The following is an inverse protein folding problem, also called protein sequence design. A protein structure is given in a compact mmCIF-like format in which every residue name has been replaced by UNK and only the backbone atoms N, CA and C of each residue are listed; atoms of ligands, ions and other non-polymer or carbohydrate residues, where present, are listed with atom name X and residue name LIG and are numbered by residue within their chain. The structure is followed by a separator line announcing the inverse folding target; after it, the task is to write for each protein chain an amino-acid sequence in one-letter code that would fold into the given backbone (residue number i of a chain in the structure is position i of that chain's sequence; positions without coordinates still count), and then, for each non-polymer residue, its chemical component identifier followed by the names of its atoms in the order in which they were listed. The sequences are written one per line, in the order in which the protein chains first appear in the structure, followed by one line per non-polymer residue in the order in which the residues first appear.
data_IF_737636788212
#
_entry.id   IF_737636788212
#
_cell.length_a   1.000
_cell.length_b   1.000
_cell.length_c   1.000
_cell.angle_alpha   90.00
_cell.angle_beta   90.00
_cell.angle_gamma   90.00
#
_symmetry.space_group_name_H-M   'P 1'
#
loop_
_entity.id
_entity.type
_entity.pdbx_description
1 polymer ?
#
# COMPACT_ATOMS: atom_id res chain seq x y z
N UNK A 1 -16.29 -6.06 19.34
CA UNK A 1 -15.48 -6.07 18.71
C UNK A 1 -13.99 -6.27 18.77
N UNK A 2 -12.81 -7.54 19.00
CA UNK A 2 -11.97 -7.58 19.33
C UNK A 2 -10.42 -6.60 19.11
N UNK A 3 -9.52 -6.63 19.87
CA UNK A 3 -8.08 -5.89 19.45
C UNK A 3 -7.50 -7.13 18.00
N UNK A 4 -7.05 -6.79 17.07
CA UNK A 4 -6.66 -7.72 15.95
C UNK A 4 -5.18 -8.27 16.51
N UNK A 5 -5.13 -9.36 16.25
CA UNK A 5 -3.68 -10.17 16.35
C UNK A 5 -2.53 -9.66 15.67
N UNK A 6 -2.40 -8.83 14.57
CA UNK A 6 -1.32 -8.63 13.86
C UNK A 6 -0.56 -7.75 13.75
N UNK A 7 -1.90 -7.13 13.76
CA UNK A 7 -1.53 -5.52 13.28
C UNK A 7 -1.88 -4.71 14.71
N UNK A 8 -2.63 -5.46 16.10
CA UNK A 8 -3.08 -4.83 17.52
C UNK A 8 -3.53 -3.52 17.22
N UNK A 9 -4.48 -3.14 16.41
CA UNK A 9 -5.46 -2.36 16.19
C UNK A 9 -6.88 -2.86 16.70
N UNK A 10 -7.90 -2.16 16.87
CA UNK A 10 -9.28 -2.19 17.72
C UNK A 10 -10.30 -1.10 16.95
N UNK A 11 -11.52 -1.33 16.47
CA UNK A 11 -12.17 -0.17 15.94
C UNK A 11 -11.63 1.26 16.85
N UNK A 12 -11.66 1.69 15.83
CA UNK A 12 -11.52 3.58 16.39
C UNK A 12 -10.24 4.07 16.44
N UNK A 13 -9.12 2.84 16.34
CA UNK A 13 -7.50 3.20 16.17
C UNK A 13 -7.08 3.41 14.66
N UNK A 14 -8.25 3.47 13.51
CA UNK A 14 -7.34 3.10 12.06
C UNK A 14 -8.74 4.34 11.79
N UNK A 15 -8.22 4.99 10.91
CA UNK A 15 -9.08 6.13 9.80
C UNK A 15 -10.04 5.38 8.63
N UNK A 16 -10.69 5.69 7.79
CA UNK A 16 -11.21 5.26 6.88
C UNK A 16 -9.98 5.19 5.38
N UNK A 17 -9.01 6.11 5.51
CA UNK A 17 -8.25 5.72 4.25
C UNK A 17 -6.81 5.86 4.79
N UNK A 18 -6.70 4.62 4.44
CA UNK A 18 -5.01 3.98 5.43
C UNK A 18 -3.78 3.76 3.72
N UNK A 19 -2.51 4.54 4.06
CA UNK A 19 -1.49 4.25 3.21
C UNK A 19 -0.89 3.40 4.00
N UNK A 20 -0.39 1.97 2.89
CA UNK A 20 0.17 0.86 2.55
C UNK A 20 1.83 0.84 2.58
N UNK A 21 2.54 1.56 3.44
CA UNK A 21 3.93 0.98 2.84
C UNK A 21 4.42 -0.31 3.46
N UNK A 22 5.26 -0.62 2.55
CA UNK A 22 5.87 -2.34 3.05
C UNK A 22 6.99 -1.90 3.83
N UNK A 23 7.84 -0.90 4.03
CA UNK A 23 8.70 -0.93 5.18
C UNK A 23 8.19 -0.33 6.52
N UNK A 24 8.26 -0.92 7.54
CA UNK A 24 7.82 -0.03 9.21
C UNK A 24 8.36 1.44 9.31
N UNK A 25 9.85 1.93 8.78
CA UNK A 25 10.74 2.58 8.87
C UNK A 25 9.94 4.15 7.81
N UNK A 26 8.97 3.53 6.49
CA UNK A 26 8.60 4.76 5.81
C UNK A 26 6.90 4.95 6.99
N UNK A 27 6.32 4.40 7.61
CA UNK A 27 4.86 4.81 8.43
C UNK A 27 5.21 6.21 8.92
N UNK A 28 6.36 6.03 9.61
CA UNK A 28 6.60 8.21 10.51
C UNK A 28 7.06 8.78 9.44
N UNK A 29 7.89 8.33 8.62
CA UNK A 29 8.37 9.59 7.81
C UNK A 29 7.04 10.20 6.97
N UNK A 30 5.73 9.21 6.42
CA UNK A 30 4.75 9.56 5.82
C UNK A 30 3.98 10.61 7.04
N UNK A 31 3.78 9.91 8.52
CA UNK A 31 3.51 10.64 9.27
C UNK A 31 3.82 12.00 9.03
N UNK A 32 5.24 12.64 9.01
CA UNK A 32 5.40 13.35 9.85
C UNK A 32 5.03 14.61 8.52
N UNK A 33 4.51 14.19 7.30
CA UNK A 33 3.77 15.80 7.04
C UNK A 33 2.08 15.75 7.11
N UNK A 34 1.65 15.09 8.44
CA UNK A 34 0.05 15.59 8.67
C UNK A 34 0.06 16.43 9.52
N UNK A 35 -1.19 17.22 9.86
CA UNK A 35 -1.44 17.93 10.76
C UNK A 35 -1.25 17.70 12.51
N UNK A 36 -1.86 16.27 12.36
CA UNK A 36 -1.49 15.23 14.02
C UNK A 36 -1.46 13.90 13.69
N UNK A 37 -0.79 13.15 13.85
CA UNK A 37 -0.06 12.19 14.13
C UNK A 37 0.60 11.32 15.33
N UNK A 38 -0.38 10.10 15.43
CA UNK A 38 0.11 9.21 16.81
C UNK A 38 0.57 8.41 16.42
N UNK A 39 1.32 7.63 16.92
CA UNK A 39 1.30 5.69 17.11
C UNK A 39 0.54 5.33 17.91
N UNK A 40 -0.17 4.51 16.92
CA UNK A 40 -1.09 3.59 17.70
C UNK A 40 -0.49 2.23 18.21
N UNK A 41 0.03 1.62 17.00
CA UNK A 41 0.77 0.52 17.39
C UNK A 41 2.00 -0.02 16.60
N UNK A 42 2.63 -0.89 17.16
CA UNK A 42 4.16 -1.48 16.72
C UNK A 42 4.03 -3.06 17.06
N UNK A 43 3.87 -3.89 16.05
CA UNK A 43 3.78 -5.12 16.35
C UNK A 43 4.35 -6.13 15.07
N UNK A 44 5.65 -6.63 15.36
CA UNK A 44 6.08 -7.43 14.11
C UNK A 44 6.62 -6.41 13.23
N UNK A 45 6.06 -6.57 11.88
CA UNK A 45 6.39 -5.30 10.27
C UNK A 45 4.94 -4.83 10.64
N UNK A 46 4.36 -4.47 11.38
CA UNK A 46 2.87 -3.92 11.26
C UNK A 46 3.34 -2.61 12.54
N UNK A 47 3.96 -1.56 11.73
CA UNK A 47 3.65 -0.06 12.44
C UNK A 47 2.37 0.81 12.09
N UNK A 48 1.66 0.94 13.08
CA UNK A 48 0.07 2.07 12.12
C UNK A 48 0.53 3.17 13.38
N UNK A 49 0.69 4.36 12.19
CA UNK A 49 -0.10 5.49 12.91
C UNK A 49 -1.62 6.20 12.40
N UNK A 50 -2.13 7.28 12.75
CA UNK A 50 -3.31 7.65 12.13
C UNK A 50 -3.23 8.94 13.03
N UNK A 51 -4.07 9.98 12.04
CA UNK A 51 -3.81 11.23 12.14
C UNK A 51 -4.86 12.06 11.18
N UNK A 52 -4.61 13.16 10.98
CA UNK A 52 -5.07 14.37 10.05
C UNK A 52 -4.34 14.80 8.89
N UNK A 53 -4.58 15.29 7.68
CA UNK A 53 -4.16 15.45 7.40
C UNK A 53 -4.93 16.37 6.25
N UNK A 54 -4.66 17.99 6.19
CA UNK A 54 -5.55 18.80 6.03
C UNK A 54 -7.13 18.77 6.19
N UNK A 55 -7.51 18.44 7.53
CA UNK A 55 -8.67 18.18 8.55
C UNK A 55 -9.19 16.82 7.79
N UNK A 56 -8.59 16.11 7.31
CA UNK A 56 -8.76 14.55 6.53
C UNK A 56 -8.37 13.72 7.45
N UNK A 57 -9.46 12.58 8.65
CA UNK A 57 -8.63 11.57 9.08
C UNK A 57 -7.96 10.71 8.10
N UNK A 58 -6.16 10.44 8.67
CA UNK A 58 -5.71 9.65 7.51
C UNK A 58 -5.05 8.39 8.88
N UNK A 59 -4.82 7.05 7.99
CA UNK A 59 -3.57 6.15 8.53
C UNK A 59 -2.51 5.84 7.91
N UNK A 60 -1.53 5.15 8.13
CA UNK A 60 -0.61 4.40 7.65
C UNK A 60 -0.08 3.12 8.35
N UNK A 61 -0.20 2.11 7.58
CA UNK A 61 0.25 0.76 8.16
C UNK A 61 0.90 -0.05 7.87
N UNK A 62 2.33 -0.05 8.36
CA UNK A 62 3.28 -0.95 7.36
C UNK A 62 2.61 -2.69 7.17
N UNK A 63 3.08 -3.20 5.73
CA UNK A 63 2.56 -4.39 5.64
C UNK A 63 3.84 -5.64 5.22
N UNK A 64 5.08 -5.46 5.45
CA UNK A 64 6.32 -5.92 5.53
C UNK A 64 6.29 -6.14 3.68
N UNK A 65 6.82 -6.92 3.91
CA UNK A 65 7.56 -7.46 2.07
C UNK A 65 6.37 -8.78 1.92
N UNK A 66 5.75 -8.98 0.70
CA UNK A 66 5.01 -10.42 -0.06
C UNK A 66 3.66 -10.07 0.22
N UNK A 67 3.17 -10.39 -0.22
CA UNK A 67 1.44 -10.72 -0.52
C UNK A 67 1.15 -11.37 1.00
N UNK A 68 1.47 -12.54 1.46
CA UNK A 68 0.70 -13.12 2.65
C UNK A 68 1.03 -12.04 3.47
N UNK A 69 2.07 -11.55 4.06
CA UNK A 69 2.19 -10.23 5.04
C UNK A 69 1.00 -9.35 4.66
N UNK A 70 0.79 -8.67 3.34
CA UNK A 70 0.23 -7.92 3.10
C UNK A 70 -1.28 -7.72 3.25
N UNK A 71 -1.45 -9.04 2.82
CA UNK A 71 -2.89 -9.79 3.07
C UNK A 71 -3.54 -9.77 4.88
N UNK A 72 -2.45 -10.06 5.37
CA UNK A 72 -3.01 -10.15 6.77
C UNK A 72 -2.90 -8.63 6.98
N UNK A 73 -2.57 -7.49 7.29
CA UNK A 73 -2.53 -6.32 7.28
C UNK A 73 -4.47 -5.69 6.43
N UNK A 74 -4.62 -5.76 5.57
CA UNK A 74 -5.66 -5.70 4.77
C UNK A 74 -6.82 -5.94 5.61
N UNK A 75 -6.96 -7.40 5.52
CA UNK A 75 -7.80 -7.94 6.39
C UNK A 75 -8.62 -7.46 7.53
N UNK A 76 -7.51 -7.27 8.30
CA UNK A 76 -7.47 -7.26 9.82
C UNK A 76 -7.09 -5.64 10.03
N UNK A 77 -6.88 -4.34 8.73
CA UNK A 77 -7.67 -3.43 8.90
C UNK A 77 -9.09 -3.29 8.70
N UNK A 78 -9.53 -4.11 7.45
CA UNK A 78 -10.78 -4.09 7.33
C UNK A 78 -12.04 -4.21 8.25
N UNK A 79 -11.55 -5.09 9.30
CA UNK A 79 -12.47 -5.49 10.32
C UNK A 79 -12.04 -4.05 11.61
N UNK A 80 -11.19 -3.46 11.64
CA UNK A 80 -11.28 -2.11 12.46
C UNK A 80 -11.88 -0.64 11.75
N UNK A 81 -12.40 -0.92 10.58
CA UNK A 81 -12.33 0.19 9.91
C UNK A 81 -12.14 0.87 8.57
N UNK A 82 -11.16 0.49 8.36
CA UNK A 82 -10.60 0.86 6.96
C UNK A 82 -10.98 0.35 5.40
N UNK A 83 -11.20 1.84 5.07
CA UNK A 83 -12.24 1.34 3.96
C UNK A 83 -11.31 1.50 2.30
N UNK A 84 -10.41 2.38 2.51
CA UNK A 84 -9.61 2.92 0.86
C UNK A 84 -8.52 2.38 1.48
N UNK A 85 -7.73 1.61 1.02
CA UNK A 85 -6.02 1.32 0.86
C UNK A 85 -5.35 1.64 -0.57
N UNK A 86 -4.14 2.62 -0.31
CA UNK A 86 -3.28 3.29 -1.20
C UNK A 86 -2.26 2.28 -0.62
N UNK A 87 -1.49 1.51 -1.69
CA UNK A 87 0.00 0.67 -1.36
C UNK A 87 0.99 2.03 -1.84
N UNK A 88 1.62 2.50 -1.35
CA UNK A 88 2.98 3.04 -1.49
C UNK A 88 4.13 2.80 -1.49
N UNK A 89 4.70 2.15 -2.29
CA UNK A 89 5.75 0.95 -2.42
C UNK A 89 7.18 1.91 -3.58
N UNK A 90 7.93 0.94 -3.69
CA UNK A 90 9.01 0.83 -4.63
C UNK A 90 8.93 -0.14 -5.60
N UNK A 91 9.21 0.00 -6.96
CA UNK A 91 9.17 -0.73 -7.73
C UNK A 91 10.20 -0.62 -8.84
N UNK A 92 10.53 -2.21 -9.54
CA UNK A 92 11.39 -1.65 -10.35
C UNK A 92 10.61 -1.98 -12.01
N UNK A 93 11.37 -0.91 -13.17
CA UNK A 93 10.49 -0.86 -14.01
C UNK A 93 10.53 -2.63 -14.89
N UNK A 94 9.47 -2.99 -15.15
CA UNK A 94 9.37 -4.12 -16.17
C UNK A 94 9.76 -3.85 -17.98
N UNK A 95 9.11 -2.38 -17.75
CA UNK A 95 9.19 -1.69 -19.47
C UNK A 95 10.93 -1.29 -19.29
N UNK A 96 11.96 -1.41 -20.35
CA UNK A 96 13.03 -0.84 -19.98
C UNK A 96 13.29 0.92 -20.68
N UNK A 97 12.13 1.40 -21.27
CA UNK A 97 11.71 2.53 -21.37
C UNK A 97 11.36 3.35 -19.96
N UNK A 98 11.12 2.67 -19.03
CA UNK A 98 10.96 3.41 -18.19
C UNK A 98 12.20 3.62 -16.96
N UNK A 99 12.45 4.75 -17.26
CA UNK A 99 14.07 5.31 -16.13
C UNK A 99 13.53 4.96 -14.53
N UNK A 100 14.39 4.40 -14.10
CA UNK A 100 14.72 4.53 -12.38
C UNK A 100 14.23 6.16 -11.60
N UNK A 101 13.52 6.09 -10.81
CA UNK A 101 13.05 6.91 -9.41
C UNK A 101 12.05 8.04 -10.71
N UNK A 102 11.05 6.94 -11.48
CA UNK A 102 9.67 8.07 -12.03
C UNK A 102 8.46 7.37 -10.93
N UNK A 103 7.45 8.28 -10.75
CA UNK A 103 6.52 7.85 -10.20
C UNK A 103 5.46 6.93 -10.83
N UNK A 104 4.85 5.68 -10.18
CA UNK A 104 3.61 5.35 -11.23
C UNK A 104 2.78 5.04 -10.43
N UNK A 105 1.82 4.93 -11.48
CA UNK A 105 -0.02 4.66 -10.56
C UNK A 105 0.05 3.31 -11.09
N UNK A 106 -0.34 2.06 -10.50
CA UNK A 106 -1.25 0.98 -10.57
C UNK A 106 -2.88 1.35 -11.11
N UNK A 107 -2.90 1.08 -12.14
CA UNK A 107 -4.70 0.43 -12.63
C UNK A 107 -4.86 -1.14 -12.59
N UNK A 108 -3.58 -1.91 -12.27
CA UNK A 108 -4.65 -2.81 -11.65
C UNK A 108 -3.13 -3.91 -11.55
N UNK A 109 -2.62 -5.26 -11.87
CA UNK A 109 -1.42 -5.82 -11.39
C UNK A 109 -1.77 -7.34 -11.79
N UNK A 110 -0.46 -7.58 -12.38
CA UNK A 110 -0.29 -9.55 -12.75
C UNK A 110 -0.26 -10.23 -11.32
N UNK A 111 -1.15 -11.22 -11.34
CA UNK A 111 -1.02 -11.87 -9.68
C UNK A 111 -0.24 -12.97 -10.13
N UNK A 112 1.00 -12.73 -10.34
CA UNK A 112 1.84 -13.83 -9.92
C UNK A 112 2.79 -14.15 -8.78
N UNK A 113 1.54 -14.34 -7.35
CA UNK A 113 2.04 -14.39 -6.52
C UNK A 113 1.14 -15.48 -5.57
N UNK A 114 1.24 -16.47 -4.99
CA UNK A 114 0.78 -16.92 -4.35
C UNK A 114 -0.50 -17.00 -3.72
N UNK A 115 -1.22 -15.85 -2.86
CA UNK A 115 -1.31 -15.44 -1.86
C UNK A 115 -3.35 -15.22 -2.63
N UNK A 116 -3.35 -14.35 -3.42
CA UNK A 116 -4.84 -14.33 -4.14
C UNK A 116 -4.91 -15.27 -4.16
N UNK A 117 -4.50 -16.40 -5.16
CA UNK A 117 -4.94 -18.01 -5.17
C UNK A 117 -6.01 -18.52 -4.41
N UNK A 118 -5.45 -18.03 -3.12
CA UNK A 118 -6.34 -18.48 -2.20
C UNK A 118 -7.08 -18.11 -2.21
N UNK A 119 -7.90 -16.68 -2.55
CA UNK A 119 -9.02 -16.09 -2.14
C UNK A 119 -10.01 -16.00 -3.41
N UNK A 120 -9.74 -15.82 -4.42
CA UNK A 120 -10.64 -15.92 -5.43
C UNK A 120 -9.81 -16.74 -7.09
N UNK A 121 -10.32 -17.37 -7.87
CA UNK A 121 -9.82 -17.66 -9.15
C UNK A 121 -8.76 -16.98 -9.38
N UNK A 122 -7.96 -17.43 -10.33
CA UNK A 122 -6.75 -16.69 -11.26
C UNK A 122 -7.52 -16.12 -12.38
N UNK A 123 -8.64 -16.05 -12.73
CA UNK A 123 -9.38 -15.24 -13.74
C UNK A 123 -10.28 -14.08 -13.41
N UNK A 124 -9.76 -14.55 -12.13
CA UNK A 124 -10.24 -12.32 -11.29
C UNK A 124 -8.90 -11.39 -11.14
N UNK A 125 -9.93 -10.61 -11.93
CA UNK A 125 -8.75 -9.30 -12.51
C UNK A 125 -8.40 -8.54 -11.06
N UNK A 126 -7.03 -8.37 -11.24
CA UNK A 126 -6.42 -7.21 -9.58
C UNK A 126 -6.27 -6.14 -10.37
N UNK A 127 -7.79 -5.20 -10.10
CA UNK A 127 -7.81 -3.97 -10.92
C UNK A 127 -8.32 -3.27 -9.61
N UNK A 128 -7.65 -1.79 -9.68
CA UNK A 128 -7.66 -0.60 -8.76
C UNK A 128 -9.16 -0.49 -9.19
N UNK A 129 -9.68 0.65 -8.03
CA UNK A 129 -11.00 1.37 -7.78
C UNK A 129 -10.51 2.48 -8.65
N UNK A 130 -11.50 2.86 -10.06
CA UNK A 130 -11.06 3.90 -10.63
C UNK A 130 -11.00 5.61 -10.25
N UNK A 131 -11.68 5.44 -9.64
CA UNK A 131 -11.80 6.98 -8.48
C UNK A 131 -10.18 7.11 -7.62
N UNK A 132 -9.75 6.02 -7.08
CA UNK A 132 -8.78 6.44 -6.35
C UNK A 132 -7.53 6.47 -7.42
N UNK A 133 -7.38 5.57 -8.64
CA UNK A 133 -6.72 5.97 -9.89
C UNK A 133 -6.63 7.71 -10.39
N UNK A 134 -8.06 8.28 -10.70
CA UNK A 134 -8.37 9.62 -10.88
C UNK A 134 -7.66 10.50 -9.84
N UNK A 135 -8.08 10.13 -8.45
CA UNK A 135 -7.17 11.17 -7.49
C UNK A 135 -5.89 11.16 -7.59
N UNK A 136 -5.63 9.74 -7.68
CA UNK A 136 -3.86 9.90 -7.78
C UNK A 136 -3.11 10.63 -9.29
N UNK A 137 -3.82 10.35 -10.12
CA UNK A 137 -3.28 10.99 -11.62
C UNK A 137 -3.55 12.74 -10.89
N UNK A 138 -5.34 13.18 -10.82
CA UNK A 138 -5.08 14.24 -10.45
C UNK A 138 -4.18 15.16 -9.26
N UNK A 139 -3.72 14.70 -8.24
CA UNK A 139 -2.98 14.91 -7.39
C UNK A 139 -1.46 15.22 -7.59
N UNK A 140 -1.37 13.65 -8.85
CA UNK A 140 0.42 13.96 -9.38
C UNK A 140 0.20 15.37 -10.26
N UNK A 141 -0.66 15.71 -10.82
CA UNK A 141 -0.61 16.97 -12.49
C UNK A 141 -0.83 18.15 -11.17
N UNK A 142 -1.61 18.29 -10.45
CA UNK A 142 -1.86 19.49 -9.51
C UNK A 142 -0.17 19.79 -8.73
N UNK A 143 0.48 18.92 -8.39
CA UNK A 143 2.09 18.64 -7.81
C UNK A 143 2.92 19.04 -9.18
N UNK A 144 2.68 18.87 -10.29
CA UNK A 144 3.88 19.34 -10.85
C UNK A 144 4.48 17.78 -11.43
N UNK A 145 3.90 16.66 -11.08
CA UNK A 145 5.14 15.68 -11.22
C UNK A 145 4.52 14.62 -12.51
N UNK A 146 5.60 13.97 -13.07
CA UNK A 146 5.57 13.56 -13.99
C UNK A 146 5.29 11.77 -13.87
N UNK A 147 4.14 11.25 -14.65
CA UNK A 147 3.34 9.81 -13.85
C UNK A 147 3.65 8.70 -14.73
N UNK A 148 3.55 8.11 -14.87
CA UNK A 148 2.98 6.33 -15.53
C UNK A 148 2.04 6.12 -14.93
N UNK A 149 0.83 5.89 -16.18
CA UNK A 149 -0.47 4.84 -15.63
C UNK A 149 -0.28 3.32 -16.16
N UNK A 150 0.09 2.46 -15.34
CA UNK A 150 -0.61 1.18 -16.42
C UNK A 150 -0.83 -0.22 -15.25
N UNK A 151 -0.71 -1.24 -15.72
CA UNK A 151 -0.47 -2.63 -15.06
C UNK A 151 1.06 -2.82 -14.49
N UNK A 152 1.39 -3.21 -13.45
CA UNK A 152 1.89 -3.81 -12.44
C UNK A 152 2.31 -5.07 -12.28
N UNK A 153 3.20 -5.84 -12.03
CA UNK A 153 3.33 -7.31 -12.10
C UNK A 153 3.95 -7.35 -10.65
N UNK A 154 2.96 -8.10 -9.87
CA UNK A 154 3.15 -8.90 -8.42
C UNK A 154 3.51 -10.23 -8.77
N UNK A 155 4.94 -10.17 -7.80
CA UNK A 155 5.67 -11.18 -7.86
C UNK A 155 6.38 -11.87 -6.46
N UNK A 156 6.34 -12.97 -5.87
CA UNK A 156 6.67 -13.81 -4.91
C UNK A 156 8.67 -13.61 -5.12
N UNK A 157 8.77 -14.03 -6.15
CA UNK A 157 10.35 -14.19 -6.19
C UNK A 157 11.13 -12.72 -6.85
N UNK A 158 11.34 -12.03 -5.65
CA UNK A 158 12.52 -11.12 -6.21
C UNK A 158 13.97 -11.66 -7.10
N UNK A 159 14.36 -12.83 -6.44
CA UNK A 159 15.31 -12.82 -7.54
C UNK A 159 15.73 -13.83 -8.53
N UNK A 160 14.41 -13.49 -9.37
CA UNK A 160 14.12 -15.21 -10.92
C UNK A 160 14.19 -14.03 -11.87
N UNK A 161 14.47 -12.66 -11.95
CA UNK A 161 14.42 -12.64 -13.54
C UNK A 161 15.63 -11.23 -13.66
N UNK A 162 16.18 -10.89 -12.94
CA UNK A 162 17.37 -10.04 -13.21
C UNK A 162 18.15 -10.12 -11.33
N UNK A 163 19.75 -10.43 -11.27
CA UNK A 163 20.26 -10.04 -10.23
C UNK A 163 20.21 -8.60 -9.81
N UNK A 164 19.63 -8.02 -9.29
CA UNK A 164 20.00 -6.43 -9.00
C UNK A 164 21.76 -6.30 -9.27
N UNK A 165 21.39 -5.49 -10.26
CA UNK A 165 23.11 -4.88 -10.54
C UNK A 165 23.53 -4.54 -9.47
N UNK A 166 24.80 -5.01 -8.45
CA UNK A 166 25.41 -3.96 -7.38
C UNK A 166 25.61 -2.70 -8.10
#
# INVERSE_FOLDING_TARGET
MSLQYHIRCKPGDVAPYVLLPGDPSRVPLIAKHWDEARLVAKNREYVTYTGTYRGVPVSATSTGIGSPSAAIAVEELVRVGGKVFIRVGTSGPVNPKVKPWKLGIATGAVRDEGTTRQYVPIEYPAVADYRVVAALVEAAEKLGYRYHVGVFHTKDSFYSEVEPQA
#
